data_IF_766734872216
#
_entry.id   IF_766734872216
#
_cell.length_a   1.000
_cell.length_b   1.000
_cell.length_c   1.000
_cell.angle_alpha   90.00
_cell.angle_beta   90.00
_cell.angle_gamma   90.00
#
_symmetry.space_group_name_H-M   'P 1'
#
loop_
_entity.id
_entity.type
_entity.pdbx_description
1 polymer ?
#
# COMPACT_ATOMS: atom_id res chain seq x y z
N UNK A 1 29.29 -9.00 -7.85
CA UNK A 1 28.19 -8.68 -6.97
C UNK A 1 28.58 -8.21 -5.72
N UNK A 2 29.81 -7.82 -5.50
CA UNK A 2 30.39 -6.90 -4.52
C UNK A 2 30.33 -5.57 -5.03
N UNK A 3 30.77 -5.26 -6.37
CA UNK A 3 30.93 -3.63 -6.74
C UNK A 3 29.67 -3.44 -7.13
N UNK A 4 28.27 -4.09 -7.05
CA UNK A 4 26.83 -3.83 -7.62
C UNK A 4 26.72 -3.54 -6.01
N UNK A 5 26.94 -4.21 -5.01
CA UNK A 5 26.40 -3.86 -3.88
C UNK A 5 27.08 -2.46 -3.32
N UNK A 6 28.37 -2.71 -3.63
CA UNK A 6 29.24 -1.22 -3.57
C UNK A 6 28.84 0.05 -3.75
N UNK A 7 28.04 0.07 -4.63
CA UNK A 7 27.47 0.82 -5.41
C UNK A 7 26.31 1.64 -4.88
N UNK A 8 25.54 0.56 -4.70
CA UNK A 8 24.28 0.27 -3.60
C UNK A 8 24.05 1.75 -2.90
N UNK A 9 25.15 1.22 -1.83
CA UNK A 9 26.04 1.81 -0.36
C UNK A 9 26.56 3.04 -0.44
N UNK A 10 27.64 3.37 -1.88
CA UNK A 10 27.70 4.55 -2.07
C UNK A 10 26.80 5.66 -2.90
N UNK A 11 25.90 5.16 -3.47
CA UNK A 11 24.93 5.94 -3.77
C UNK A 11 23.73 6.85 -2.42
N UNK A 12 23.96 5.61 -1.72
CA UNK A 12 22.67 5.68 -0.21
C UNK A 12 23.86 6.83 0.71
N UNK A 13 25.47 6.89 0.63
CA UNK A 13 26.18 7.97 1.06
C UNK A 13 26.01 9.16 0.44
N UNK A 14 26.40 8.93 -0.89
CA UNK A 14 26.01 10.35 -1.57
C UNK A 14 24.79 11.41 -1.78
N UNK A 15 23.55 10.63 -1.58
CA UNK A 15 22.19 10.97 -1.52
C UNK A 15 22.34 11.42 0.11
N UNK A 16 23.04 10.51 1.21
CA UNK A 16 23.41 11.61 2.25
C UNK A 16 23.69 12.40 2.84
N UNK A 17 25.01 11.99 1.85
CA UNK A 17 26.37 13.88 2.10
C UNK A 17 25.52 14.41 1.36
N UNK A 18 24.58 14.84 0.33
CA UNK A 18 23.60 15.31 -0.70
C UNK A 18 22.44 16.23 0.01
N UNK A 19 21.72 15.45 1.20
CA UNK A 19 20.44 15.63 1.72
C UNK A 19 20.71 16.43 2.51
N UNK A 20 20.06 17.64 1.46
CA UNK A 20 19.33 18.99 2.37
C UNK A 20 17.82 18.34 2.46
N UNK A 21 18.38 18.51 4.11
CA UNK A 21 16.77 18.54 4.67
C UNK A 21 15.81 19.40 4.05
N UNK A 22 14.80 18.33 3.51
CA UNK A 22 13.33 18.85 3.15
C UNK A 22 12.65 19.37 3.85
N UNK A 23 12.09 20.69 4.29
CA UNK A 23 11.55 21.30 5.45
C UNK A 23 10.00 21.30 5.00
N UNK A 24 9.71 20.74 3.74
CA UNK A 24 8.68 20.53 3.22
C UNK A 24 7.35 19.31 4.15
N UNK A 25 6.76 19.78 4.90
CA UNK A 25 5.43 18.87 5.78
C UNK A 25 5.07 17.89 5.10
N UNK A 26 5.12 17.97 3.68
CA UNK A 26 4.05 16.85 2.95
C UNK A 26 5.15 16.05 2.47
N UNK A 27 6.36 16.34 2.11
CA UNK A 27 7.13 14.75 1.61
C UNK A 27 7.64 14.36 3.31
N UNK A 28 7.88 14.92 4.25
CA UNK A 28 7.64 13.45 5.04
C UNK A 28 6.37 12.77 5.78
N UNK A 29 5.21 13.75 5.16
CA UNK A 29 3.73 12.57 5.20
C UNK A 29 3.76 11.58 4.14
N UNK A 30 4.33 11.71 3.25
CA UNK A 30 4.68 11.56 1.74
C UNK A 30 5.20 10.03 2.29
N UNK A 31 6.00 9.98 3.34
CA UNK A 31 7.21 8.88 3.79
C UNK A 31 6.79 8.56 5.03
N UNK A 32 5.90 8.45 5.76
CA UNK A 32 5.30 7.91 6.83
C UNK A 32 6.21 8.46 8.24
N UNK A 33 7.16 9.77 7.97
CA UNK A 33 7.81 10.56 8.78
C UNK A 33 7.52 12.00 9.34
N UNK A 34 6.35 12.28 9.07
CA UNK A 34 5.93 13.49 9.45
C UNK A 34 5.36 13.73 11.24
N UNK A 35 5.86 12.67 11.92
CA UNK A 35 5.44 12.37 13.56
C UNK A 35 6.05 11.11 13.66
N UNK A 36 6.73 10.97 15.03
CA UNK A 36 7.22 10.09 15.49
C UNK A 36 5.98 8.82 15.73
N UNK A 37 5.71 7.45 15.11
CA UNK A 37 4.80 6.76 14.58
C UNK A 37 3.50 6.29 16.45
N UNK A 38 4.15 6.68 17.62
CA UNK A 38 3.28 6.16 18.63
C UNK A 38 2.68 7.75 18.67
N UNK A 39 2.91 9.00 17.63
CA UNK A 39 1.93 10.30 17.77
C UNK A 39 1.14 10.02 16.44
N UNK A 40 1.43 9.21 15.65
CA UNK A 40 0.26 9.11 14.62
C UNK A 40 -0.93 8.94 14.93
N UNK A 41 -1.57 9.20 14.03
CA UNK A 41 -3.31 9.01 14.02
C UNK A 41 -4.05 9.17 12.50
N UNK A 42 -3.35 9.53 11.50
CA UNK A 42 -3.72 9.10 9.97
C UNK A 42 -2.79 8.76 9.39
N UNK A 43 -3.35 7.45 8.36
CA UNK A 43 -2.34 6.62 7.43
C UNK A 43 -2.25 7.61 6.43
N UNK A 44 -1.39 8.01 6.00
CA UNK A 44 -1.10 9.42 4.90
C UNK A 44 0.46 8.96 4.12
N UNK A 45 0.48 9.70 2.78
CA UNK A 45 1.47 9.13 1.74
C UNK A 45 1.34 7.87 1.29
N UNK A 46 2.43 7.60 0.52
CA UNK A 46 2.35 6.29 -0.05
C UNK A 46 1.70 5.27 0.13
N UNK A 47 0.51 4.48 -0.17
CA UNK A 47 -0.01 3.62 -0.08
C UNK A 47 0.63 2.25 0.31
N UNK A 48 1.20 1.84 -0.50
CA UNK A 48 2.18 0.02 -0.25
C UNK A 48 3.01 0.62 0.98
N UNK A 49 4.22 1.41 0.86
CA UNK A 49 4.88 2.07 1.88
C UNK A 49 4.52 2.04 3.17
N UNK A 50 3.39 2.51 3.16
CA UNK A 50 2.64 2.64 4.61
C UNK A 50 2.41 1.48 5.07
N UNK A 51 1.35 0.39 4.44
CA UNK A 51 1.21 -0.90 4.47
C UNK A 51 2.36 -1.85 5.20
N UNK A 52 3.50 -1.70 4.22
CA UNK A 52 4.72 -2.30 4.46
C UNK A 52 5.14 -2.06 6.05
N UNK A 53 5.15 -0.36 6.36
CA UNK A 53 5.58 -0.23 7.67
C UNK A 53 4.47 -0.10 8.64
N UNK A 54 3.49 -0.45 8.60
CA UNK A 54 2.63 -1.07 9.61
C UNK A 54 2.64 -1.94 10.12
N UNK A 55 2.89 -3.10 9.18
CA UNK A 55 2.80 -4.31 9.14
C UNK A 55 4.58 -4.54 9.68
N UNK A 56 5.66 -3.85 9.37
CA UNK A 56 6.90 -3.82 10.58
C UNK A 56 6.47 -3.35 11.97
N UNK A 57 5.42 -2.08 11.86
CA UNK A 57 4.87 -1.53 13.50
C UNK A 57 4.38 -2.52 14.29
N UNK A 58 3.57 -3.52 13.93
CA UNK A 58 2.80 -4.71 14.68
C UNK A 58 3.81 -5.56 15.13
N UNK A 59 4.38 -6.13 13.98
CA UNK A 59 5.80 -6.76 14.17
C UNK A 59 6.51 -6.93 15.73
N UNK A 60 7.30 -5.49 15.47
CA UNK A 60 8.01 -4.99 16.61
C UNK A 60 7.40 -4.65 17.79
N UNK A 61 6.14 -4.16 17.77
CA UNK A 61 5.29 -4.08 19.12
C UNK A 61 4.68 -5.34 19.33
N UNK A 62 4.19 -6.46 19.16
CA UNK A 62 4.55 -7.56 19.63
C UNK A 62 5.36 -8.48 20.03
N UNK A 63 6.99 -8.30 19.03
CA UNK A 63 8.09 -8.95 19.36
C UNK A 63 8.63 -7.90 20.91
N UNK A 64 8.61 -7.12 21.05
CA UNK A 64 9.17 -6.13 21.75
C UNK A 64 8.14 -5.75 23.29
N UNK A 65 7.23 -6.74 22.72
CA UNK A 65 6.04 -6.63 24.32
C UNK A 65 5.45 -4.99 24.54
N UNK A 66 5.53 -4.04 23.28
CA UNK A 66 5.33 -2.47 23.37
C UNK A 66 3.95 -2.09 23.13
N UNK A 67 3.81 -1.55 24.52
CA UNK A 67 1.95 -0.99 24.21
C UNK A 67 1.87 0.35 23.46
N UNK A 68 2.34 1.18 23.64
CA UNK A 68 2.42 1.99 22.58
C UNK A 68 2.58 2.01 21.44
N UNK A 69 3.39 0.91 20.80
CA UNK A 69 3.23 0.47 19.40
C UNK A 69 2.67 -0.05 18.78
N UNK A 70 1.53 -1.21 20.15
CA UNK A 70 0.71 -1.59 19.61
C UNK A 70 -0.35 -0.72 19.27
N UNK A 71 -0.70 0.05 20.12
CA UNK A 71 -2.06 1.52 20.43
C UNK A 71 -1.99 2.24 19.02
N UNK A 72 -0.84 2.32 18.65
CA UNK A 72 -0.53 3.40 17.36
C UNK A 72 -0.44 2.12 16.12
N UNK A 73 -0.25 1.08 16.39
CA UNK A 73 -0.89 0.20 15.18
C UNK A 73 -2.29 -0.14 14.77
N UNK A 74 -2.97 0.18 15.97
CA UNK A 74 -4.61 0.00 16.22
C UNK A 74 -4.93 1.03 15.85
N UNK A 75 -4.70 2.61 15.91
CA UNK A 75 -5.27 3.83 15.45
C UNK A 75 -4.91 3.69 14.10
N UNK A 76 -3.78 3.35 13.24
CA UNK A 76 -3.91 3.49 12.14
C UNK A 76 -4.74 2.37 11.20
N UNK A 77 -4.46 1.59 12.31
CA UNK A 77 -5.54 0.07 10.93
C UNK A 77 -6.99 1.29 11.57
N UNK A 78 -7.10 1.38 12.06
CA UNK A 78 -8.84 2.05 12.58
C UNK A 78 -9.35 3.34 11.75
N UNK A 79 -8.21 3.81 11.36
CA UNK A 79 -7.96 5.53 10.51
C UNK A 79 -8.33 4.81 8.65
N UNK A 80 -7.47 3.81 8.52
CA UNK A 80 -7.40 2.47 6.91
C UNK A 80 -8.71 2.34 6.63
N UNK A 81 -8.89 1.23 8.11
CA UNK A 81 -10.46 0.87 7.61
C UNK A 81 -11.26 1.71 7.91
N UNK A 82 -11.73 2.24 9.11
CA UNK A 82 -13.09 3.46 8.98
C UNK A 82 -13.20 4.32 7.75
N UNK A 83 -11.71 4.35 7.18
CA UNK A 83 -12.05 6.02 6.47
C UNK A 83 -11.59 6.09 5.03
N UNK A 84 -10.49 5.14 4.56
CA UNK A 84 -9.62 4.63 3.66
C UNK A 84 -9.92 3.40 3.27
N UNK A 85 -10.55 2.42 3.06
CA UNK A 85 -10.50 0.89 2.41
C UNK A 85 -11.73 1.03 1.64
N UNK A 86 -11.43 0.72 0.43
CA UNK A 86 -12.85 0.65 -0.78
C UNK A 86 -13.38 -0.82 -0.36
N UNK A 87 -14.36 -1.06 -0.67
CA UNK A 87 -15.62 -2.18 -0.01
C UNK A 87 -14.58 -3.65 -1.18
N UNK A 88 -13.75 -3.34 -1.93
CA UNK A 88 -12.96 -4.48 -2.89
C UNK A 88 -11.61 -4.79 -1.91
N UNK A 89 -11.37 -4.24 -0.45
CA UNK A 89 -10.24 -4.17 0.31
C UNK A 89 -9.37 -3.67 -0.62
N UNK A 90 -9.29 -2.58 -1.20
CA UNK A 90 -7.81 -1.87 -1.80
C UNK A 90 -8.17 -0.94 -1.10
N UNK A 91 -7.04 0.12 -0.94
CA UNK A 91 -6.60 1.14 -0.88
C UNK A 91 -5.69 2.28 -1.09
N UNK A 92 -5.30 3.77 -1.25
CA UNK A 92 -5.06 4.28 -1.78
C UNK A 92 -6.01 5.03 -2.52
N UNK A 93 -6.05 6.23 -2.61
CA UNK A 93 -7.41 6.88 -3.30
C UNK A 93 -6.76 7.80 -4.89
N UNK A 94 -5.43 8.04 -4.22
CA UNK A 94 -4.91 9.16 -5.59
C UNK A 94 -3.95 8.74 -6.13
N UNK A 95 -3.63 8.88 -7.16
CA UNK A 95 -2.97 8.84 -8.01
C UNK A 95 -1.80 9.51 -8.13
N UNK A 96 -2.01 10.81 -7.28
CA UNK A 96 -0.49 11.80 -7.32
C UNK A 96 0.10 11.06 -5.74
N UNK A 97 1.19 10.83 -6.18
CA UNK A 97 2.46 9.88 -5.16
C UNK A 97 1.59 8.50 -5.37
N UNK A 98 1.18 7.75 -5.59
CA UNK A 98 -0.04 6.31 -5.04
C UNK A 98 -0.75 6.79 -3.64
N UNK A 99 -1.13 7.39 -3.50
CA UNK A 99 -0.96 7.72 -1.96
C UNK A 99 -2.53 7.40 -1.00
N UNK A 100 -2.62 7.65 0.19
CA UNK A 100 -3.47 8.23 0.34
C UNK A 100 -4.43 9.26 0.66
N UNK A 101 -5.06 9.93 0.41
CA UNK A 101 -5.89 10.94 0.11
C UNK A 101 -7.23 11.05 1.80
N UNK A 102 -7.06 12.04 1.61
CA UNK A 102 -8.03 12.57 3.23
C UNK A 102 -9.40 11.63 3.51
N UNK A 103 -9.85 11.77 4.70
CA UNK A 103 -10.51 10.55 4.95
C UNK A 103 -11.83 10.61 4.08
N UNK A 104 -12.37 9.23 3.91
CA UNK A 104 -13.85 9.64 2.87
C UNK A 104 -13.60 10.13 1.25
N UNK A 105 -12.48 10.18 0.99
CA UNK A 105 -12.19 10.30 -0.19
C UNK A 105 -12.23 9.20 -0.83
N UNK A 106 -13.34 8.65 -1.33
CA UNK A 106 -13.22 7.45 -1.81
C UNK A 106 -13.99 7.14 -3.67
N UNK A 107 -13.46 8.24 -4.28
CA UNK A 107 -14.12 8.30 -5.34
C UNK A 107 -13.98 6.54 -6.23
N UNK A 108 -15.05 6.08 -7.20
CA UNK A 108 -14.88 4.79 -7.71
C UNK A 108 -14.37 4.91 -8.60
N UNK A 109 -14.41 6.13 -9.84
CA UNK A 109 -13.61 5.82 -11.38
C UNK A 109 -12.15 6.51 -10.99
N UNK A 110 -11.86 6.91 -10.42
CA UNK A 110 -10.24 7.78 -10.38
C UNK A 110 -9.54 7.15 -9.39
N UNK A 111 -10.29 6.51 -8.35
CA UNK A 111 -9.36 5.60 -7.24
C UNK A 111 -7.59 5.25 -8.10
N UNK A 112 -6.77 4.98 -6.89
CA UNK A 112 -5.60 4.62 -7.70
C UNK A 112 -5.43 2.37 -7.37
N UNK A 113 -6.39 2.41 -5.89
CA UNK A 113 -5.79 1.33 -5.48
C UNK A 113 -5.00 0.21 -6.26
N UNK A 114 -3.89 0.65 -5.97
CA UNK A 114 -2.79 -0.19 -6.29
C UNK A 114 -2.38 -1.72 -5.96
N UNK A 115 -3.01 -2.97 -6.63
CA UNK A 115 -2.30 -4.43 -6.61
C UNK A 115 -1.16 -4.47 -5.32
N UNK A 116 -0.23 -3.69 -5.19
CA UNK A 116 0.74 -3.73 -3.77
C UNK A 116 0.19 -3.21 -3.28
N UNK A 117 -1.02 -2.04 -2.71
CA UNK A 117 -1.23 -1.29 -1.77
C UNK A 117 -2.29 -2.45 -1.10
N UNK A 118 -3.41 -3.45 -1.83
CA UNK A 118 -3.84 -4.41 -1.42
C UNK A 118 -2.81 -5.55 -0.68
N UNK A 119 -2.20 -6.07 -1.33
CA UNK A 119 -1.34 -7.06 -0.66
C UNK A 119 -0.31 -6.35 0.81
N UNK A 120 0.04 -5.51 0.48
CA UNK A 120 0.35 -4.73 1.69
C UNK A 120 -0.76 -4.39 2.75
N UNK A 121 -2.10 -4.01 2.65
CA UNK A 121 -3.20 -4.38 3.23
C UNK A 121 -2.97 -5.48 4.48
N UNK A 122 -3.07 -6.66 3.41
CA UNK A 122 -3.08 -7.84 3.66
C UNK A 122 -2.29 -8.68 4.56
N UNK A 123 -1.09 -8.16 4.58
CA UNK A 123 0.69 -8.47 5.59
C UNK A 123 0.00 -7.67 6.64
N UNK A 124 -0.18 -6.02 6.67
CA UNK A 124 -0.51 -5.40 7.63
C UNK A 124 -1.57 -6.33 8.67
N UNK A 125 -2.72 -6.16 8.01
CA UNK A 125 -3.65 -7.14 8.53
C UNK A 125 -3.26 -8.77 9.44
N UNK A 126 -2.56 -9.73 8.76
CA UNK A 126 -1.78 -10.59 9.19
C UNK A 126 -1.01 -10.57 10.59
N UNK A 127 -0.47 -9.33 10.12
CA UNK A 127 0.42 -8.85 11.35
C UNK A 127 -0.39 -8.78 12.85
N UNK A 128 -1.56 -7.56 12.53
CA UNK A 128 -2.56 -7.58 13.72
C UNK A 128 -2.97 -8.07 13.74
N UNK A 129 -3.33 -9.61 13.48
CA UNK A 129 -3.83 -10.99 13.87
C UNK A 129 -2.90 -11.36 14.57
N UNK A 130 -1.90 -11.42 14.74
CA UNK A 130 -0.56 -12.18 15.27
C UNK A 130 -0.39 -11.49 16.47
N UNK A 131 -0.86 -10.16 16.44
CA UNK A 131 -0.24 -9.33 17.77
C UNK A 131 -1.96 -8.97 18.63
N UNK A 132 -2.95 -9.28 17.95
CA UNK A 132 -4.17 -9.13 18.86
C UNK A 132 -5.37 -9.74 17.98
N UNK A 133 -5.75 -11.57 18.47
CA UNK A 133 -6.83 -11.96 17.40
C UNK A 133 -8.00 -11.30 17.46
N UNK A 134 -8.49 -10.46 16.09
CA UNK A 134 -9.74 -10.25 15.97
C UNK A 134 -10.15 -10.63 14.58
N UNK A 135 -11.68 -11.28 14.30
CA UNK A 135 -12.38 -11.61 13.37
C UNK A 135 -12.01 -10.33 12.26
N UNK A 136 -12.40 -9.57 12.68
CA UNK A 136 -12.22 -7.75 11.82
C UNK A 136 -10.79 -8.36 10.49
N UNK A 137 -9.42 -8.54 11.57
CA UNK A 137 -8.25 -8.17 10.63
C UNK A 137 -8.19 -9.31 9.93
N UNK A 138 -8.76 -10.85 9.53
CA UNK A 138 -9.28 -11.71 9.12
C UNK A 138 -10.22 -11.75 7.75
N UNK A 139 -11.34 -10.76 8.28
CA UNK A 139 -12.39 -10.34 6.66
C UNK A 139 -11.69 -9.35 5.72
N UNK A 140 -10.86 -8.41 6.51
CA UNK A 140 -10.25 -7.52 5.50
C UNK A 140 -8.97 -7.99 4.86
N UNK A 141 -8.19 -8.85 5.53
CA UNK A 141 -7.12 -9.80 4.77
C UNK A 141 -7.73 -10.72 3.88
N UNK A 142 -8.83 -11.31 3.90
CA UNK A 142 -9.69 -12.27 2.35
C UNK A 142 -10.37 -10.96 1.83
N UNK A 143 -10.74 -10.05 2.42
CA UNK A 143 -11.64 -9.09 1.12
C UNK A 143 -10.10 -8.42 -0.37
N UNK A 144 -8.80 -7.91 0.67
CA UNK A 144 -8.05 -7.32 0.32
C UNK A 144 -7.27 -8.72 -0.93
N UNK A 145 -7.21 -9.94 -0.42
CA UNK A 145 -6.58 -11.31 -1.27
C UNK A 145 -7.61 -11.07 -2.21
N UNK A 146 -9.06 -11.85 -2.23
CA UNK A 146 -9.63 -11.89 -3.28
C UNK A 146 -10.13 -11.25 -4.45
N UNK A 147 -10.70 -9.66 -3.44
CA UNK A 147 -11.53 -8.52 -4.49
C UNK A 147 -10.54 -7.90 -4.96
N UNK A 148 -9.31 -7.47 -4.44
CA UNK A 148 -8.45 -6.72 -5.52
C UNK A 148 -7.00 -7.24 -5.98
N UNK A 149 -6.14 -8.20 -4.90
CA UNK A 149 -5.14 -8.62 -5.88
C UNK A 149 -5.24 -9.97 -6.57
N UNK A 150 -6.54 -10.90 -6.35
CA UNK A 150 -6.62 -11.56 -7.30
C UNK A 150 -7.13 -11.38 -8.29
N UNK A 151 -8.15 -10.80 -8.26
CA UNK A 151 -9.00 -9.68 -9.39
C UNK A 151 -8.04 -8.96 -10.03
N UNK A 152 -7.07 -8.65 -9.07
CA UNK A 152 -5.98 -7.53 -10.15
C UNK A 152 -5.48 -8.86 -11.36
N UNK A 153 -5.20 -9.59 -11.07
CA UNK A 153 -4.63 -10.71 -12.28
C UNK A 153 -5.97 -11.72 -13.28
N UNK A 154 -5.22 -11.76 -14.68
CA UNK A 154 -5.76 -12.53 -15.20
C UNK A 154 -5.75 -14.13 -14.87
N UNK A 155 -7.20 -14.83 -15.42
CA UNK A 155 -7.21 -16.02 -14.88
C UNK A 155 -6.26 -17.17 -15.97
N UNK A 156 -5.41 -16.51 -16.78
CA UNK A 156 -4.26 -16.71 -17.35
C UNK A 156 -2.94 -16.79 -16.93
N UNK A 157 -2.86 -15.77 -15.99
CA UNK A 157 -2.02 -15.40 -14.98
C UNK A 157 -0.77 -14.53 -16.41
N UNK A 158 -1.35 -13.86 -17.02
CA UNK A 158 -0.49 -13.17 -18.24
C UNK A 158 -0.32 -11.82 -18.21
N UNK A 159 -1.32 -11.50 -17.66
CA UNK A 159 -1.94 -9.95 -17.73
C UNK A 159 -2.25 -9.47 -16.39
N UNK A 160 -2.53 -7.88 -15.90
CA UNK A 160 -2.82 -7.66 -14.30
C UNK A 160 -3.60 -6.20 -14.47
N UNK A 161 -3.60 -5.42 -13.69
CA UNK A 161 -4.01 -4.29 -13.45
C UNK A 161 -3.38 -3.56 -12.11
N UNK A 162 -2.69 -3.00 -12.77
CA UNK A 162 -1.79 -2.11 -11.95
C UNK A 162 -2.57 -1.75 -10.61
N UNK A 163 -3.79 -0.99 -11.27
CA UNK A 163 -5.09 0.24 -10.18
C UNK A 163 -6.15 -0.46 -10.68
N UNK A 164 -6.94 -0.45 -9.42
CA UNK A 164 -8.42 -1.82 -9.45
C UNK A 164 -9.39 -0.09 -8.81
N UNK A 165 -10.23 0.38 -9.87
CA UNK A 165 -11.21 1.29 -9.80
C UNK A 165 -12.16 0.89 -9.90
N UNK A 166 -13.11 1.10 -8.74
CA UNK A 166 -14.64 -0.01 -8.60
C UNK A 166 -15.29 0.69 -10.08
N UNK A 167 -14.83 1.57 -10.83
CA UNK A 167 -15.89 1.80 -12.00
C UNK A 167 -15.16 2.44 -13.17
N UNK A 168 -14.93 1.46 -14.13
CA UNK A 168 -13.85 1.64 -15.40
C UNK A 168 -15.29 2.35 -16.73
N UNK A 169 -14.66 3.23 -16.93
CA UNK A 169 -15.03 3.50 -18.77
C UNK A 169 -13.74 3.65 -19.25
N UNK A 170 -14.59 2.47 -20.56
CA UNK A 170 -12.83 2.57 -21.13
C UNK A 170 -13.16 3.67 -22.13
N UNK A 171 -14.13 4.33 -22.87
CA UNK A 171 -14.38 5.71 -23.37
C UNK A 171 -13.74 6.61 -23.09
N UNK A 172 -13.91 7.16 -21.49
CA UNK A 172 -13.34 8.19 -20.50
C UNK A 172 -11.72 8.10 -20.33
N UNK A 173 -11.37 6.74 -19.97
CA UNK A 173 -9.75 6.33 -19.64
C UNK A 173 -8.96 6.93 -20.98
N UNK A 174 -9.09 7.35 -21.97
CA UNK A 174 -8.78 8.02 -23.13
C UNK A 174 -8.64 9.19 -23.09
N UNK A 175 -9.58 10.19 -22.84
CA UNK A 175 -10.05 11.78 -22.79
C UNK A 175 -9.66 12.05 -21.57
N UNK A 176 -10.32 11.35 -20.18
CA UNK A 176 -10.16 12.18 -19.20
C UNK A 176 -8.59 12.38 -18.45
N UNK A 177 -7.66 13.74 -18.15
CA UNK A 177 -6.74 13.33 -17.63
C UNK A 177 -6.50 13.00 -16.20
N UNK A 178 -7.66 13.03 -14.91
CA UNK A 178 -8.00 12.37 -14.27
C UNK A 178 -7.96 10.83 -13.97
N UNK A 179 -7.99 10.02 -15.28
CA UNK A 179 -8.47 8.69 -15.33
C UNK A 179 -7.35 8.27 -16.42
N UNK A 180 -6.06 8.75 -16.35
CA UNK A 180 -4.59 8.64 -17.07
C UNK A 180 -4.37 7.35 -17.04
N UNK A 181 -4.50 7.32 -15.47
CA UNK A 181 -3.69 5.64 -15.24
C UNK A 181 -4.95 4.78 -15.38
N UNK A 182 -5.80 4.76 -15.49
CA UNK A 182 -7.06 3.57 -15.37
C UNK A 182 -6.63 3.09 -16.91
N UNK A 183 -6.69 1.71 -17.03
CA UNK A 183 -6.76 0.86 -17.68
C UNK A 183 -8.19 -0.21 -17.92
N UNK A 184 -9.10 -0.10 -18.84
CA UNK A 184 -9.88 -0.79 -19.67
C UNK A 184 -9.86 -2.37 -19.59
N UNK A 185 -8.83 -3.00 -19.72
CA UNK A 185 -8.70 -3.89 -19.90
C UNK A 185 -6.97 -4.49 -18.77
N UNK A 186 -6.91 -5.53 -18.52
CA UNK A 186 -5.64 -5.74 -18.23
C UNK A 186 -4.42 -5.42 -19.00
N UNK A 187 -2.95 -5.20 -18.65
CA UNK A 187 -1.90 -5.51 -19.18
C UNK A 187 -0.77 -6.29 -19.08
N UNK A 188 -0.72 -6.80 -20.26
CA UNK A 188 1.24 -7.70 -19.81
C UNK A 188 2.04 -6.84 -19.09
N UNK A 189 2.39 -5.74 -18.93
CA UNK A 189 3.41 -5.15 -18.74
C UNK A 189 2.72 -3.53 -18.36
N UNK A 190 3.49 -2.96 -17.62
CA UNK A 190 3.12 -1.47 -16.95
C UNK A 190 4.77 -1.09 -17.12
N UNK A 191 5.05 0.31 -17.04
CA UNK A 191 6.09 1.00 -17.18
C UNK A 191 6.93 1.17 -15.67
N UNK A 192 6.40 0.35 -14.80
CA UNK A 192 6.87 -0.18 -13.67
C UNK A 192 6.16 -1.76 -13.29
N UNK A 193 7.12 -2.34 -12.57
CA UNK A 193 7.29 -3.76 -12.42
C UNK A 193 6.71 -4.58 -10.91
N UNK A 194 6.25 -3.35 -10.27
CA UNK A 194 6.41 -3.55 -8.81
C UNK A 194 5.42 -4.83 -8.41
N UNK A 195 3.78 -5.29 -9.33
CA UNK A 195 2.94 -5.71 -8.84
C UNK A 195 3.29 -7.20 -9.41
N UNK A 196 3.31 -7.74 -10.37
CA UNK A 196 3.80 -9.27 -10.61
C UNK A 196 4.80 -9.79 -9.91
N UNK A 197 5.80 -9.44 -9.30
CA UNK A 197 6.70 -10.21 -8.18
C UNK A 197 5.45 -10.14 -6.74
N UNK A 198 5.48 -9.55 -6.76
CA UNK A 198 4.62 -8.50 -5.22
C UNK A 198 2.91 -9.74 -5.34
N UNK A 199 2.36 -10.07 -6.22
CA UNK A 199 1.06 -11.47 -6.41
C UNK A 199 2.17 -12.99 -6.26
N UNK A 200 2.92 -12.81 -6.75
CA UNK A 200 3.70 -14.29 -6.80
C UNK A 200 4.14 -14.20 -5.18
N UNK A 201 4.88 -13.12 -4.77
CA UNK A 201 5.12 -13.14 -3.03
C UNK A 201 4.00 -13.47 -2.12
N UNK A 202 2.78 -12.96 -2.57
CA UNK A 202 1.75 -13.52 -1.33
C UNK A 202 1.07 -14.65 -1.94
N UNK A 203 1.22 -15.13 -3.14
CA UNK A 203 0.26 -16.35 -3.33
C UNK A 203 1.51 -17.27 -2.69
N UNK A 204 2.78 -17.42 -2.80
CA UNK A 204 3.55 -18.10 -2.12
C UNK A 204 3.42 -17.90 -0.72
N UNK A 205 3.16 -17.01 0.09
CA UNK A 205 3.06 -16.83 1.39
C UNK A 205 1.55 -17.41 1.99
N UNK A 206 0.10 -17.31 1.27
CA UNK A 206 -0.96 -17.24 1.98
C UNK A 206 -1.28 -19.19 2.70
N UNK A 207 -0.29 -19.74 2.40
CA UNK A 207 0.14 -20.96 3.10
C UNK A 207 0.51 -20.73 4.21
N UNK A 208 1.37 -19.91 4.61
CA UNK A 208 1.95 -19.54 6.15
C UNK A 208 1.52 -19.07 7.23
#
# INVERSE_FOLDING_TARGET
>A
RDAQESRGLGDVYKRQANYKPNTDPNRYAYHQANKPVTEQDEAVGHAVRAGYFYSGLADVARLADDQDLADAAERLWRNIVDKKLYVTGGIGGTVDGEAFSYNYDLPNDSAYSETCAAISLAFFARRMLELAPKAEYADVMESALYNTTLAGMALDGKSFFYVNPLEVNPYACHKDSRLRHVKPVRQKWFGCACCPPNIARIVESVQE
#
